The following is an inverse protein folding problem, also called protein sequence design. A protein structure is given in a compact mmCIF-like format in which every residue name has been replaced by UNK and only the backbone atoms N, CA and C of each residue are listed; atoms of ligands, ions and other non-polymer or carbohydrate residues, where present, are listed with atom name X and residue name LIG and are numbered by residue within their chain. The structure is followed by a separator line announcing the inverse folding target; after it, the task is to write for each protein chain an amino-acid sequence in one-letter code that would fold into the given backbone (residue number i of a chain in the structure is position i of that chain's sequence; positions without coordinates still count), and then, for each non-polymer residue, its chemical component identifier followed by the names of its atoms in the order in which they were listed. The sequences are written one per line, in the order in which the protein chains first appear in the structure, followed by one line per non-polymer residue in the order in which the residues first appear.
data_IF_218239773705
#
_entry.id   IF_218239773705
#
_cell.length_a   1.000
_cell.length_b   1.000
_cell.length_c   1.000
_cell.angle_alpha   90.00
_cell.angle_beta   90.00
_cell.angle_gamma   90.00
#
_symmetry.space_group_name_H-M   'P 1'
#
loop_
_entity.id
_entity.type
_entity.pdbx_description
1 polymer ?
#
# COMPACT_ATOMS: atom_id res chain seq x y z
N UNK A 1 14.63 12.79 -0.58
CA UNK A 1 14.48 11.46 -0.30
C UNK A 1 13.87 11.57 0.73
N UNK A 2 13.07 10.56 0.89
CA UNK A 2 12.09 10.05 2.48
C UNK A 2 13.03 10.05 3.34
N UNK A 3 11.76 10.68 4.39
CA UNK A 3 12.29 10.56 5.95
C UNK A 3 11.12 10.82 6.62
N UNK A 4 11.63 9.14 7.54
CA UNK A 4 10.78 8.67 8.41
C UNK A 4 9.97 9.58 9.15
N UNK A 5 10.90 10.52 9.68
CA UNK A 5 10.60 12.00 10.92
C UNK A 5 8.87 12.45 10.38
N UNK A 6 9.14 12.84 9.15
CA UNK A 6 7.53 12.80 8.61
C UNK A 6 6.20 12.22 8.88
N UNK A 7 6.91 11.02 9.26
CA UNK A 7 5.29 10.18 9.99
C UNK A 7 5.25 10.74 11.31
N UNK A 8 5.89 11.18 11.90
CA UNK A 8 5.24 11.76 13.48
C UNK A 8 4.51 12.96 13.30
N UNK A 9 4.17 13.52 11.97
CA UNK A 9 3.00 14.58 11.88
C UNK A 9 1.73 13.87 11.93
N UNK A 10 1.90 12.92 11.99
CA UNK A 10 0.35 12.14 11.61
C UNK A 10 0.14 11.35 13.32
N UNK A 11 -1.31 11.83 13.65
CA UNK A 11 -1.03 11.13 15.18
C UNK A 11 -1.58 9.93 15.13
N UNK A 12 -0.54 8.65 14.87
CA UNK A 12 -1.27 7.47 14.89
C UNK A 12 -1.48 6.69 16.35
N UNK A 13 -1.06 7.73 17.38
CA UNK A 13 -1.68 7.06 19.21
C UNK A 13 -2.56 6.71 19.08
N UNK A 14 -3.96 7.59 18.59
CA UNK A 14 -5.18 7.67 18.56
C UNK A 14 -5.48 6.68 18.18
N UNK A 15 -5.41 5.28 17.41
CA UNK A 15 -5.74 3.80 16.79
C UNK A 15 -5.33 2.93 17.60
N UNK A 16 -5.65 2.07 17.98
CA UNK A 16 -5.07 0.42 18.39
C UNK A 16 -4.24 -0.27 17.54
N UNK A 17 -4.62 -0.24 16.45
CA UNK A 17 -3.55 -1.00 14.97
C UNK A 17 -3.63 -0.07 13.88
N UNK A 18 -2.17 0.00 13.43
CA UNK A 18 -2.10 0.49 12.09
C UNK A 18 -1.35 -0.43 10.95
N UNK A 19 -2.58 -0.60 10.68
CA UNK A 19 -2.85 -1.65 9.49
C UNK A 19 -1.80 -1.11 8.17
N UNK A 20 -1.27 -1.67 7.65
CA UNK A 20 -0.34 -1.20 6.36
C UNK A 20 -0.75 -2.19 5.26
N UNK A 21 -1.04 -1.96 3.82
CA UNK A 21 -1.61 -2.66 2.90
C UNK A 21 -0.05 -3.38 2.10
N UNK A 22 0.27 -4.54 2.96
CA UNK A 22 1.62 -4.49 2.26
C UNK A 22 1.74 -5.35 0.76
N UNK A 23 2.13 -5.15 0.21
CA UNK A 23 2.47 -6.40 -1.48
C UNK A 23 3.56 -6.38 -1.59
N UNK A 24 4.87 -5.94 -0.72
CA UNK A 24 5.79 -6.41 -0.80
C UNK A 24 6.37 -5.31 -2.29
N UNK A 25 5.99 -4.90 -2.78
CA UNK A 25 7.14 -4.14 -3.47
C UNK A 25 7.70 -2.79 -3.30
N UNK A 26 8.38 -1.83 -3.60
CA UNK A 26 9.18 -1.34 -2.86
C UNK A 26 8.12 -0.04 -2.11
N UNK A 27 7.20 0.55 -2.59
CA UNK A 27 6.35 1.37 -1.97
C UNK A 27 5.92 1.22 -0.54
N UNK A 28 4.94 0.13 -0.87
CA UNK A 28 4.85 -0.66 0.31
C UNK A 28 6.08 -1.24 1.68
N UNK A 29 6.71 -1.77 1.17
CA UNK A 29 7.97 -1.87 1.67
C UNK A 29 8.68 -0.70 2.02
N UNK A 30 8.85 0.12 1.86
CA UNK A 30 9.14 1.75 2.22
C UNK A 30 8.48 2.17 3.29
N UNK A 31 7.15 2.30 3.10
CA UNK A 31 5.95 2.71 4.20
C UNK A 31 6.14 1.33 5.21
N UNK A 32 6.60 0.31 5.29
CA UNK A 32 6.67 -0.29 6.09
C UNK A 32 7.54 -0.12 6.89
N UNK A 33 8.83 -0.16 6.42
CA UNK A 33 10.09 0.13 7.17
C UNK A 33 10.18 1.75 7.63
N UNK A 34 9.69 2.53 7.30
CA UNK A 34 9.63 3.87 7.56
C UNK A 34 8.79 4.01 8.90
N UNK A 35 7.66 3.55 9.07
CA UNK A 35 6.38 3.44 10.18
C UNK A 35 7.22 2.65 11.17
N UNK A 36 8.27 1.26 11.11
CA UNK A 36 8.47 0.15 12.03
C UNK A 36 9.72 1.13 12.15
N UNK A 37 10.67 1.89 11.98
CA UNK A 37 11.47 2.59 12.36
C UNK A 37 11.41 3.39 13.64
N UNK A 38 10.41 3.61 13.81
CA UNK A 38 9.84 4.81 14.81
C UNK A 38 9.12 3.71 16.23
N UNK A 39 9.56 3.70 17.18
CA UNK A 39 9.32 2.84 17.99
C UNK A 39 7.82 2.67 18.72
N UNK A 40 7.11 3.67 18.98
CA UNK A 40 5.60 4.05 19.26
C UNK A 40 5.09 3.65 18.48
N UNK A 41 5.26 3.60 16.92
CA UNK A 41 4.10 2.86 15.89
C UNK A 41 4.37 1.39 15.62
N UNK A 42 5.50 1.04 15.49
CA UNK A 42 6.31 -0.32 15.68
C UNK A 42 5.36 -1.55 16.24
N UNK A 43 4.78 -1.05 17.52
CA UNK A 43 4.53 -2.00 18.09
C UNK A 43 2.76 -2.32 17.85
N UNK A 44 2.29 -1.31 17.46
CA UNK A 44 0.87 -1.14 16.90
C UNK A 44 0.90 -1.60 15.45
N UNK A 45 1.89 -1.70 14.50
CA UNK A 45 1.89 -2.18 13.06
C UNK A 45 1.43 -4.11 12.82
N UNK A 46 0.46 -4.06 11.84
CA UNK A 46 -0.24 -4.98 11.49
C UNK A 46 0.16 -4.69 9.74
N UNK A 47 1.30 -6.00 8.93
CA UNK A 47 1.62 -5.46 7.58
C UNK A 47 0.29 -6.85 6.89
N UNK A 48 -0.74 -6.03 5.95
CA UNK A 48 -1.62 -7.60 6.00
C UNK A 48 -1.06 -7.48 4.46
N UNK A 49 -0.74 -8.36 4.29
CA UNK A 49 -0.56 -8.91 2.77
C UNK A 49 -1.73 -9.62 2.35
N UNK A 50 -2.19 -9.36 0.70
CA UNK A 50 -3.71 -10.32 0.61
C UNK A 50 -3.02 -10.93 -1.21
N UNK A 51 -3.19 -12.50 -0.55
CA UNK A 51 -2.82 -12.97 -1.71
C UNK A 51 -4.10 -13.21 -2.86
N UNK A 52 -3.93 -13.33 -3.49
CA UNK A 52 -5.17 -12.97 -4.73
C UNK A 52 -5.23 -14.76 -5.28
N UNK A 53 -4.07 -15.66 -5.14
CA UNK A 53 -3.66 -16.97 -5.43
C UNK A 53 -3.66 -16.60 -7.61
N UNK A 54 -3.16 -16.31 -7.91
CA UNK A 54 -3.13 -16.07 -9.54
C UNK A 54 -2.35 -15.92 -9.81
N UNK A 55 -1.59 -15.59 -9.72
CA UNK A 55 0.04 -15.41 -9.91
C UNK A 55 1.16 -16.82 -9.51
N UNK A 56 1.73 -17.28 -10.42
CA UNK A 56 2.23 -18.78 -9.84
C UNK A 56 3.75 -18.11 -9.15
N UNK A 57 3.89 -16.75 -8.93
CA UNK A 57 5.01 -16.17 -7.82
C UNK A 57 4.04 -16.03 -6.54
N UNK A 58 2.54 -16.24 -6.57
CA UNK A 58 1.77 -15.43 -5.20
C UNK A 58 2.56 -16.48 -3.74
N UNK A 59 3.35 -17.73 -3.67
CA UNK A 59 3.77 -18.02 -2.75
C UNK A 59 5.27 -17.22 -2.30
N UNK A 60 6.08 -17.27 -3.20
CA UNK A 60 6.97 -16.79 -3.13
C UNK A 60 6.93 -15.31 -2.91
N UNK A 61 5.94 -14.49 -3.16
CA UNK A 61 5.86 -13.04 -2.46
C UNK A 61 5.41 -13.08 -1.15
N UNK A 62 4.45 -14.29 -0.92
CA UNK A 62 3.91 -14.33 0.29
C UNK A 62 5.21 -14.59 1.83
N UNK A 63 5.65 -15.77 1.00
CA UNK A 63 7.26 -15.78 2.05
C UNK A 63 8.04 -14.64 2.01
N UNK A 64 8.32 -13.67 0.95
CA UNK A 64 9.06 -12.72 1.22
C UNK A 64 8.67 -11.71 1.98
N UNK A 65 6.87 -11.32 2.04
CA UNK A 65 6.53 -10.49 3.03
C UNK A 65 6.50 -11.08 4.48
N UNK A 66 5.88 -12.31 4.29
CA UNK A 66 6.48 -12.73 5.89
C UNK A 66 7.81 -12.94 6.70
N UNK A 67 8.61 -12.82 5.52
CA UNK A 67 10.19 -12.85 6.15
C UNK A 67 10.95 -11.32 6.41
N UNK A 68 10.55 -10.06 5.63
CA UNK A 68 10.27 -9.16 5.76
C UNK A 68 9.66 -8.59 7.15
N UNK A 69 8.53 -8.81 7.14
CA UNK A 69 8.00 -8.12 8.79
C UNK A 69 8.63 -9.03 9.93
N UNK A 70 9.39 -10.47 10.02
CA UNK A 70 9.57 -10.86 10.60
C UNK A 70 10.78 -10.49 11.36
N UNK A 71 12.00 -9.82 10.38
CA UNK A 71 13.28 -8.90 10.18
C UNK A 71 12.95 -8.12 10.72
N UNK A 72 11.81 -7.29 11.14
CA UNK A 72 11.48 -6.08 11.26
C UNK A 72 10.73 -6.46 13.01
N UNK A 73 10.46 -7.52 13.29
CA UNK A 73 9.40 -7.71 14.63
C UNK A 73 8.24 -6.91 14.15
N UNK A 74 7.75 -7.10 13.30
CA UNK A 74 6.10 -6.23 12.53
C UNK A 74 4.85 -7.98 12.36
N UNK A 75 3.68 -7.37 13.37
CA UNK A 75 2.62 -8.42 13.00
C UNK A 75 2.31 -8.63 11.73
N UNK A 76 2.67 -9.71 11.01
CA UNK A 76 1.97 -10.02 10.03
C UNK A 76 0.94 -11.23 9.26
N UNK A 77 0.07 -9.83 8.64
CA UNK A 77 -1.13 -11.11 8.89
C UNK A 77 -1.74 -11.00 7.14
N UNK A 78 -1.56 -12.27 6.97
CA UNK A 78 -1.37 -12.78 5.34
C UNK A 78 -3.50 -13.02 5.58
N UNK A 79 -3.90 -12.44 4.65
CA UNK A 79 -5.64 -12.70 3.90
C UNK A 79 -5.15 -13.44 2.45
N UNK A 80 -6.16 -14.17 2.39
CA UNK A 80 -6.51 -15.08 1.33
C UNK A 80 -7.53 -14.17 0.69
N UNK A 81 -8.02 -14.00 -1.16
CA UNK A 81 -9.16 -13.58 -1.74
C UNK A 81 -9.56 -15.08 -3.08
N UNK A 82 -11.04 -15.16 -2.10
CA UNK A 82 -11.64 -16.84 -3.09
C UNK A 82 -11.83 -15.67 -3.39
N UNK A 83 -11.47 -16.01 -5.44
CA UNK A 83 -12.37 -15.87 -6.12
C UNK A 83 -12.59 -16.77 -6.88
N UNK A 84 -13.53 -17.10 -7.40
CA UNK A 84 -14.72 -18.66 -8.22
C UNK A 84 -13.77 -18.88 -9.65
N UNK A 85 -13.36 -19.50 -9.62
CA UNK A 85 -12.59 -20.61 -10.52
C UNK A 85 -12.57 -20.14 -12.19
N UNK A 86 -13.50 -19.20 -12.67
CA UNK A 86 -13.94 -18.80 -13.91
C UNK A 86 -14.48 -17.53 -14.07
N UNK A 87 -14.12 -16.91 -13.75
CA UNK A 87 -14.45 -15.21 -13.81
C UNK A 87 -13.30 -14.87 -14.94
N UNK A 88 -12.90 -13.87 -16.09
CA UNK A 88 -12.32 -12.84 -16.40
C UNK A 88 -11.99 -11.80 -15.02
N UNK A 89 -10.69 -12.35 -14.02
CA UNK A 89 -10.44 -11.46 -13.30
C UNK A 89 -10.33 -10.15 -13.83
N UNK A 90 -10.84 -8.80 -13.79
CA UNK A 90 -9.88 -7.68 -14.22
C UNK A 90 -9.28 -6.76 -13.15
N UNK A 91 -8.36 -6.16 -13.28
CA UNK A 91 -7.27 -5.76 -12.30
C UNK A 91 -8.47 -4.88 -11.17
N UNK A 92 -8.95 -4.07 -11.75
CA UNK A 92 -9.94 -3.31 -11.07
C UNK A 92 -10.57 -4.34 -10.01
N UNK A 93 -11.65 -5.10 -10.09
CA UNK A 93 -12.38 -6.56 -9.14
C UNK A 93 -10.77 -6.83 -8.25
N UNK A 94 -10.03 -7.29 -8.33
CA UNK A 94 -8.65 -7.71 -7.59
C UNK A 94 -8.72 -6.41 -6.96
N UNK A 95 -8.74 -5.02 -7.53
CA UNK A 95 -7.91 -4.19 -6.38
C UNK A 95 -9.56 -3.84 -5.54
N UNK A 96 -10.35 -4.35 -6.10
CA UNK A 96 -11.51 -4.16 -4.98
C UNK A 96 -11.73 -5.00 -3.95
N UNK A 97 -11.91 -6.32 -4.67
CA UNK A 97 -11.61 -7.49 -3.44
C UNK A 97 -10.70 -7.18 -2.73
N UNK A 98 -9.59 -6.93 -3.02
CA UNK A 98 -7.81 -6.41 -1.71
C UNK A 98 -8.63 -5.71 -0.77
N UNK A 99 -9.63 -4.70 -1.26
CA UNK A 99 -9.99 -3.55 0.10
C UNK A 99 -10.63 -4.43 0.73
N UNK A 100 -12.39 -4.84 0.22
CA UNK A 100 -13.20 -5.24 0.78
C UNK A 100 -12.41 -6.35 1.62
N UNK A 101 -11.39 -7.31 1.29
CA UNK A 101 -10.88 -8.39 2.30
C UNK A 101 -10.05 -7.70 3.41
N UNK A 102 -9.22 -6.28 3.23
CA UNK A 102 -8.56 -5.90 4.31
C UNK A 102 -9.94 -5.28 4.97
N UNK A 103 -10.77 -4.81 4.84
CA UNK A 103 -11.50 -3.89 5.65
C UNK A 103 -12.26 -5.01 6.41
N UNK A 104 -12.91 -5.95 5.92
CA UNK A 104 -13.16 -7.09 6.48
C UNK A 104 -12.40 -7.02 7.91
N UNK A 105 -10.89 -7.40 7.70
CA UNK A 105 -10.08 -7.60 9.07
C UNK A 105 -10.42 -6.58 10.07
N UNK A 106 -10.17 -4.94 9.18
CA UNK A 106 -10.33 -4.41 10.49
C UNK A 106 -11.16 -3.93 11.51
N UNK A 107 -10.87 -3.37 12.88
CA UNK A 107 -12.03 -2.84 13.28
C UNK A 107 -11.68 -1.32 13.10
N UNK A 108 -12.94 -0.91 14.00
CA UNK A 108 -13.38 0.86 13.60
C UNK A 108 -12.18 1.84 14.42
N UNK A 109 -11.21 0.70 15.45
CA UNK A 109 -10.55 1.94 16.12
C UNK A 109 -8.98 1.72 15.69
N UNK A 110 -9.42 0.91 14.31
CA UNK A 110 -7.70 0.32 13.34
C UNK A 110 -7.80 1.67 12.64
N UNK A 111 -6.70 1.78 11.85
CA UNK A 111 -6.19 2.85 10.42
C UNK A 111 -5.60 2.36 9.47
N UNK A 112 -6.15 2.15 8.16
CA UNK A 112 -5.29 1.60 7.29
C UNK A 112 -4.44 2.57 6.20
N UNK A 113 -2.81 2.44 6.27
CA UNK A 113 -2.11 2.50 5.61
C UNK A 113 -1.59 2.06 3.85
N UNK A 114 -1.98 3.28 2.96
CA UNK A 114 -1.69 2.63 1.75
C UNK A 114 -0.40 3.51 1.48
N UNK A 115 0.29 2.59 0.68
CA UNK A 115 1.81 3.17 0.41
C UNK A 115 1.80 4.43 -1.35
N UNK A 116 0.55 4.92 -1.42
CA UNK A 116 -0.03 5.38 -2.33
C UNK A 116 1.39 7.03 -2.94
N UNK A 117 1.89 7.55 -3.53
CA UNK A 117 3.18 8.16 -3.66
C UNK A 117 2.18 9.65 -4.78
N UNK A 118 3.43 9.95 -4.57
CA UNK A 118 3.35 11.66 -5.65
C UNK A 118 3.31 11.41 -7.08
N UNK A 119 3.86 10.38 -7.70
CA UNK A 119 3.16 9.77 -8.94
C UNK A 119 1.87 9.31 -9.48
N UNK A 120 1.46 8.57 -8.16
CA UNK A 120 0.16 7.81 -8.41
C UNK A 120 -0.94 8.82 -8.30
N UNK A 121 -0.84 10.23 -7.73
CA UNK A 121 -1.55 11.24 -7.64
C UNK A 121 -1.61 12.04 -9.33
N UNK A 122 0.05 11.77 -9.31
CA UNK A 122 -0.29 12.53 -11.01
C UNK A 122 -0.99 11.95 -12.40
N UNK A 123 -1.16 10.60 -11.89
CA UNK A 123 -1.34 9.92 -13.07
C UNK A 123 -2.92 9.51 -12.72
N UNK A 124 -3.74 9.63 -11.76
CA UNK A 124 -4.65 9.57 -11.06
C UNK A 124 -5.73 10.76 -11.75
N UNK A 125 -4.66 12.48 -11.45
CA UNK A 125 -5.42 13.86 -12.00
C UNK A 125 -5.16 13.68 -13.69
N UNK A 126 -4.03 13.02 -14.05
CA UNK A 126 -4.33 12.81 -15.70
C UNK A 126 -4.55 12.43 -16.15
N UNK A 127 -5.16 11.08 -15.72
CA UNK A 127 -6.25 10.00 -15.78
C UNK A 127 -7.79 11.07 -16.00
N UNK A 128 -8.22 11.51 -14.85
CA UNK A 128 -8.82 12.46 -14.83
C UNK A 128 -9.15 13.45 -15.88
N UNK A 129 -8.43 14.43 -15.88
CA UNK A 129 -8.39 14.48 -17.19
C UNK A 129 -8.73 14.52 -18.19
N UNK A 130 -7.97 13.49 -18.78
CA UNK A 130 -8.22 13.11 -20.05
C UNK A 130 -9.90 12.25 -20.16
N UNK A 131 -10.42 12.14 -19.41
CA UNK A 131 -12.00 11.55 -19.17
C UNK A 131 -12.88 12.56 -19.30
N UNK A 132 -12.20 13.83 -19.43
CA UNK A 132 -13.51 15.23 -19.25
C UNK A 132 -13.64 15.54 -18.36
N UNK A 133 -13.31 15.67 -16.79
CA UNK A 133 -14.01 15.47 -15.91
C UNK A 133 -13.54 17.09 -15.63
N UNK A 134 -14.60 18.35 -15.00
CA UNK A 134 -14.37 19.00 -14.73
C UNK A 134 -13.56 19.58 -13.59
N UNK A 135 -13.64 20.94 -13.17
CA UNK A 135 -12.25 21.64 -12.28
C UNK A 135 -12.87 20.79 -11.20
N UNK A 136 -13.84 20.24 -10.43
CA UNK A 136 -14.46 19.64 -9.19
C UNK A 136 -13.69 18.20 -9.47
N UNK A 137 -13.35 16.88 -10.68
CA UNK A 137 -12.94 15.93 -11.32
C UNK A 137 -11.06 16.17 -10.49
N UNK A 138 -10.57 17.27 -10.78
CA UNK A 138 -9.55 17.71 -10.71
C UNK A 138 -8.47 17.46 -8.65
N UNK A 139 -9.48 16.98 -8.09
CA UNK A 139 -9.20 16.60 -6.45
C UNK A 139 -8.31 15.07 -7.26
N UNK A 140 -7.11 15.48 -6.75
CA UNK A 140 -6.19 14.12 -7.08
C UNK A 140 -6.52 12.62 -6.16
N UNK A 141 -5.61 12.40 -5.65
CA UNK A 141 -5.43 11.41 -4.19
C UNK A 141 -5.18 12.24 -2.84
N UNK A 142 -6.29 12.33 -2.06
CA UNK A 142 -6.05 13.00 -0.22
C UNK A 142 -5.50 12.10 0.45
N UNK A 143 -4.72 13.06 1.56
CA UNK A 143 -3.41 12.13 2.39
C UNK A 143 -4.32 11.59 3.45
N UNK A 144 -5.75 12.32 3.51
CA UNK A 144 -6.71 11.49 4.88
C UNK A 144 -8.29 11.77 4.31
N UNK A 145 -8.91 10.02 4.10
CA UNK A 145 -10.13 10.03 3.65
C UNK A 145 -10.64 8.88 4.84
N UNK A 146 -11.91 8.63 4.37
CA UNK A 146 -12.56 7.30 5.23
C UNK A 146 -12.92 6.33 3.98
N UNK A 147 -13.23 4.77 4.21
CA UNK A 147 -13.90 3.86 3.87
C UNK A 147 -14.40 3.19 4.88
N UNK A 148 -15.86 3.20 4.79
CA UNK A 148 -17.13 2.19 5.41
C UNK A 148 -16.70 2.51 7.06
N UNK A 149 -16.19 3.96 7.45
CA UNK A 149 -15.88 4.23 8.81
C UNK A 149 -14.51 4.74 9.53
N UNK A 150 -13.59 3.64 8.71
CA UNK A 150 -12.30 3.25 8.55
C UNK A 150 -11.21 4.63 8.01
N UNK A 151 -10.59 4.84 9.10
CA UNK A 151 -9.70 5.97 8.63
C UNK A 151 -8.83 5.16 7.52
N UNK A 152 -8.63 5.84 6.66
CA UNK A 152 -7.55 5.84 5.33
C UNK A 152 -6.41 6.30 5.52
N UNK A 153 -5.30 6.26 5.05
CA UNK A 153 -4.52 7.38 5.49
C UNK A 153 -3.32 7.10 3.98
N UNK A 154 -2.32 8.04 3.50
CA UNK A 154 -1.56 7.81 2.60
C UNK A 154 -0.23 8.85 3.22
N UNK A 155 0.65 8.09 3.72
CA UNK A 155 1.51 8.73 4.52
C UNK A 155 3.02 9.29 3.45
N UNK A 156 2.49 8.68 1.96
CA UNK A 156 3.95 9.15 1.78
C UNK A 156 3.37 9.92 0.14
N UNK A 157 1.94 10.36 -0.08
CA UNK A 157 1.62 10.97 -1.15
C UNK A 157 2.61 12.26 -1.44
N UNK A 158 3.28 13.07 -0.73
CA UNK A 158 3.81 14.10 -1.17
C UNK A 158 5.59 13.48 -1.74
N UNK A 159 6.00 12.17 -1.40
CA UNK A 159 7.18 12.01 -1.87
C UNK A 159 7.29 11.43 -3.48
N UNK A 160 7.83 11.47 -4.12
CA UNK A 160 7.90 10.84 -5.70
C UNK A 160 8.85 9.44 -5.27
N UNK A 161 8.50 8.76 -5.97
CA UNK A 161 9.05 7.20 -6.79
C UNK A 161 10.50 7.28 -6.22
N UNK A 162 11.11 8.48 -7.05
CA UNK A 162 12.71 8.32 -6.80
C UNK A 162 12.91 8.45 -5.20
N UNK A 163 12.90 9.55 -4.43
CA UNK A 163 12.90 9.46 -3.29
C UNK A 163 12.37 7.87 -2.57
N UNK A 164 11.09 7.55 -2.84
CA UNK A 164 10.87 6.22 -1.99
C UNK A 164 12.62 5.12 -2.53
N UNK A 165 12.86 5.04 -3.87
CA UNK A 165 13.85 4.37 -4.47
C UNK A 165 15.18 4.99 -3.51
N UNK A 166 15.13 6.10 -3.66
CA UNK A 166 16.67 6.17 -2.53
C UNK A 166 16.59 6.32 -1.71
N UNK A 167 15.56 5.88 -0.57
CA UNK A 167 15.61 5.49 0.81
C UNK A 167 15.83 4.38 0.95
N UNK A 168 14.54 3.32 -0.07
CA UNK A 168 15.20 1.83 -0.33
C UNK A 168 16.97 1.39 -0.15
N UNK A 169 17.22 1.79 -1.37
CA UNK A 169 18.84 1.66 -1.60
C UNK A 169 19.51 2.04 -0.56
N UNK A 170 18.95 3.53 0.10
CA UNK A 170 20.07 4.08 1.46
C UNK A 170 19.87 3.00 2.56
N UNK A 171 18.77 2.79 2.78
CA UNK A 171 18.54 1.46 4.34
C UNK A 171 18.66 0.21 3.66
N UNK A 172 18.68 -0.08 2.48
CA UNK A 172 18.63 -1.58 2.34
C UNK A 172 17.36 -2.19 2.27
N UNK A 173 16.53 -1.51 1.99
CA UNK A 173 14.81 -1.91 1.81
C UNK A 173 15.48 -3.23 0.74
N UNK A 174 14.73 -4.52 1.35
CA UNK A 174 14.48 -5.90 0.86
C UNK A 174 12.82 -5.38 -0.30
N UNK A 175 12.68 -5.44 -1.34
CA UNK A 175 11.40 -5.49 -1.70
C UNK A 175 11.30 -6.51 -2.90
N UNK A 176 10.03 -7.02 -3.55
CA UNK A 176 9.87 -7.76 -4.84
C UNK A 176 9.86 -6.58 -5.78
N UNK A 177 10.52 -7.20 -6.97
CA UNK A 177 10.67 -6.54 -8.36
C UNK A 177 9.23 -7.04 -8.84
N UNK A 178 8.07 -6.57 -9.39
CA UNK A 178 7.38 -7.12 -9.96
C UNK A 178 7.61 -7.14 -11.60
N UNK A 179 7.81 -8.34 -12.34
CA UNK A 179 7.82 -8.19 -13.77
C UNK A 179 6.88 -7.62 -14.44
N UNK A 180 6.02 -7.09 -13.65
CA UNK A 180 4.34 -7.00 -14.28
C UNK A 180 4.38 -5.63 -14.78
N UNK A 181 5.59 -4.76 -13.84
CA UNK A 181 5.84 -3.18 -14.60
C UNK A 181 6.50 -3.15 -15.78
N UNK A 182 7.20 -4.68 -16.77
CA UNK A 182 7.63 -4.21 -17.50
C UNK A 182 6.81 -4.13 -18.81
N UNK A 183 5.85 -5.16 -18.91
CA UNK A 183 4.55 -5.27 -19.56
C UNK A 183 3.60 -3.83 -20.18
N UNK A 184 4.59 -2.78 -21.11
CA UNK A 184 4.14 -1.52 -21.14
C UNK A 184 2.80 -1.68 -22.32
N UNK A 185 2.12 -2.77 -22.10
CA UNK A 185 0.94 -3.22 -22.70
C UNK A 185 -0.45 -2.98 -22.11
N UNK A 186 -0.32 -2.91 -20.53
CA UNK A 186 -1.30 -2.48 -19.82
C UNK A 186 -1.08 -1.09 -19.60
N UNK A 187 -2.34 0.14 -20.41
CA UNK A 187 -2.29 1.03 -20.18
C UNK A 187 -1.59 1.93 -18.68
N UNK A 188 -0.91 1.90 -18.21
CA UNK A 188 0.08 2.54 -17.30
C UNK A 188 1.34 2.84 -17.91
N UNK A 189 1.72 4.08 -17.78
CA UNK A 189 3.00 4.99 -18.17
C UNK A 189 1.91 6.43 -17.84
#
# INVERSE_FOLDING_TARGET
MFDPDHLKDINFEKYNRIAIAFSGGLDSSVLLQGLASIPEYKKKLCAIHVNHGISPNSESWLNHCEQACASMGVNFVPLKINLEDNLKVSENLLREARYETILSWLEETDVLCTAHHQDDHIETVLFRILRGTGIKGLSGIEKFSQIDGIDLIRPLISYSKKDLLDYANKFKVNWIEDESNEDLSISRN
#
